data_IF_761340373644
#
_entry.id   IF_761340373644
#
_cell.length_a   1.000
_cell.length_b   1.000
_cell.length_c   1.000
_cell.angle_alpha   90.00
_cell.angle_beta   90.00
_cell.angle_gamma   90.00
#
_symmetry.space_group_name_H-M   'P 1'
#
loop_
_entity.id
_entity.type
_entity.pdbx_description
1 polymer ?
#
# COMPACT_ATOMS: atom_id res chain seq x y z
N UNK A 1 -2.39 -12.37 10.21
CA UNK A 1 -2.04 -11.67 9.11
C UNK A 1 -2.10 -10.13 9.43
N UNK A 2 -1.46 -9.15 8.95
CA UNK A 2 -1.15 -7.62 9.96
C UNK A 2 -2.44 -6.98 9.20
N UNK A 3 -3.24 -6.44 10.04
CA UNK A 3 -4.26 -5.58 9.92
C UNK A 3 -4.78 -4.48 8.56
N UNK A 4 -2.87 -4.15 8.30
CA UNK A 4 -2.66 -3.27 7.05
C UNK A 4 -3.19 -4.44 5.45
N UNK A 5 -3.27 -5.92 5.64
CA UNK A 5 -3.36 -6.68 4.59
C UNK A 5 -4.67 -7.15 4.23
N UNK A 6 -5.04 -6.68 5.14
CA UNK A 6 -6.72 -7.20 5.59
C UNK A 6 -7.93 -6.14 5.15
N UNK A 7 -7.79 -5.00 4.41
CA UNK A 7 -8.77 -3.93 4.60
C UNK A 7 -8.86 -3.31 2.91
N UNK A 8 -10.25 -3.48 2.74
CA UNK A 8 -10.48 -2.99 1.85
C UNK A 8 -12.22 -2.20 1.49
N UNK A 9 -12.34 -1.10 1.67
CA UNK A 9 -13.43 -0.01 2.68
C UNK A 9 -15.25 -0.67 1.75
N UNK A 10 -15.27 -1.54 2.86
CA UNK A 10 -16.85 -2.23 2.31
C UNK A 10 -17.55 -1.86 3.59
N UNK A 11 -18.95 -1.18 3.27
CA UNK A 11 -19.84 -1.23 4.09
C UNK A 11 -21.25 -1.78 4.86
N UNK A 12 -20.92 -2.95 4.68
CA UNK A 12 -22.10 -4.15 4.59
C UNK A 12 -21.43 -5.05 5.48
N UNK A 13 -20.31 -5.72 5.79
CA UNK A 13 -20.18 -6.73 6.41
C UNK A 13 -19.17 -6.09 7.52
N UNK A 14 -19.33 -5.94 9.20
CA UNK A 14 -18.79 -6.48 10.00
C UNK A 14 -17.41 -5.16 10.63
N UNK A 15 -17.97 -4.09 10.45
CA UNK A 15 -16.89 -2.89 9.82
C UNK A 15 -16.71 -2.11 11.19
N UNK A 16 -15.92 -1.84 12.35
CA UNK A 16 -16.32 -1.21 13.53
C UNK A 16 -14.89 -0.47 13.97
N UNK A 17 -13.87 -0.79 13.55
CA UNK A 17 -12.73 -0.16 13.55
C UNK A 17 -12.26 0.88 12.98
N UNK A 18 -12.60 2.41 13.17
CA UNK A 18 -12.32 3.66 12.80
C UNK A 18 -11.06 3.50 12.61
N UNK A 19 -9.84 4.50 11.64
CA UNK A 19 -8.95 4.96 11.82
C UNK A 19 -8.31 5.85 12.90
N UNK A 20 -7.12 5.22 13.41
CA UNK A 20 -6.72 5.68 14.22
C UNK A 20 -7.34 5.50 15.79
N UNK A 21 -8.56 3.87 15.76
CA UNK A 21 -8.69 4.06 17.47
C UNK A 21 -8.03 2.55 17.45
N UNK A 22 -7.68 2.45 18.87
CA UNK A 22 -7.04 1.62 19.64
C UNK A 22 -7.62 0.13 19.20
N UNK A 23 -6.54 -0.75 18.58
CA UNK A 23 -7.07 -2.19 18.62
C UNK A 23 -6.63 -3.36 19.60
N UNK A 24 -7.40 -3.92 19.58
CA UNK A 24 -7.06 -5.38 21.06
C UNK A 24 -5.57 -5.68 20.75
N UNK A 25 -5.62 -6.29 22.30
CA UNK A 25 -4.30 -7.57 22.44
C UNK A 25 -3.03 -6.24 21.38
N UNK A 26 -2.89 -5.37 22.54
CA UNK A 26 -1.72 -4.37 22.22
C UNK A 26 -0.90 -4.26 20.65
N UNK A 27 -2.23 -4.13 19.25
CA UNK A 27 -1.40 -4.31 18.16
C UNK A 27 -1.42 -2.90 17.87
N UNK A 28 -1.65 -1.82 18.98
CA UNK A 28 -1.92 0.09 18.50
C UNK A 28 -2.66 0.51 17.92
N UNK A 29 -3.02 1.74 17.78
CA UNK A 29 -3.79 2.59 16.97
C UNK A 29 -3.95 2.36 15.09
N UNK A 30 -5.27 1.78 14.95
CA UNK A 30 -5.13 1.19 13.54
C UNK A 30 -5.03 2.15 12.41
N UNK A 31 -4.13 1.35 11.94
CA UNK A 31 -3.52 2.29 10.45
C UNK A 31 -2.27 3.37 11.10
N UNK A 32 -1.71 3.56 11.97
CA UNK A 32 -0.80 4.07 12.82
C UNK A 32 0.22 4.37 12.34
N UNK A 33 1.30 5.88 12.24
CA UNK A 33 2.66 5.06 12.17
C UNK A 33 3.21 4.70 13.40
N UNK A 34 4.38 3.63 12.67
CA UNK A 34 4.96 3.19 14.20
C UNK A 34 4.49 2.56 14.88
N UNK A 35 3.22 1.93 14.66
CA UNK A 35 2.83 0.63 15.26
C UNK A 35 2.79 -0.39 14.75
N UNK A 36 2.81 -2.05 15.34
CA UNK A 36 2.70 -3.05 14.79
C UNK A 36 2.06 -3.39 13.80
N UNK A 37 0.86 -2.49 13.59
CA UNK A 37 -0.38 -3.37 12.68
C UNK A 37 -0.23 -2.78 11.41
N UNK A 38 0.67 -1.31 11.62
CA UNK A 38 0.79 -1.11 10.13
C UNK A 38 2.67 -0.89 10.11
N UNK A 39 3.17 -1.72 10.59
CA UNK A 39 4.74 -2.16 10.46
C UNK A 39 4.61 -2.95 8.70
N UNK A 40 6.08 -3.04 8.57
CA UNK A 40 5.67 -4.02 7.43
C UNK A 40 5.95 -5.23 7.39
N UNK A 41 5.11 -6.47 6.82
CA UNK A 41 5.12 -7.40 6.68
C UNK A 41 5.95 -8.38 7.14
N UNK A 42 6.35 -9.15 8.29
CA UNK A 42 7.26 -9.63 8.84
C UNK A 42 8.28 -10.43 7.87
N UNK A 43 7.82 -11.43 6.94
CA UNK A 43 8.37 -11.79 5.85
C UNK A 43 9.12 -10.94 4.94
N UNK A 44 8.64 -9.97 4.86
CA UNK A 44 9.00 -8.99 3.52
C UNK A 44 10.09 -7.96 4.71
N UNK A 45 10.33 -8.11 5.97
CA UNK A 45 10.93 -7.25 6.43
C UNK A 45 12.20 -8.03 6.16
N UNK A 46 11.98 -9.06 6.28
CA UNK A 46 13.67 -10.62 6.52
C UNK A 46 13.60 -10.16 5.49
N UNK A 47 13.41 -10.05 4.11
CA UNK A 47 14.16 -10.42 2.73
C UNK A 47 14.43 -9.14 2.26
N UNK A 48 14.16 -7.52 2.88
CA UNK A 48 14.81 -6.12 2.81
C UNK A 48 16.20 -5.81 2.62
N UNK A 49 16.86 -5.48 1.63
CA UNK A 49 18.42 -4.95 1.57
C UNK A 49 18.32 -4.36 1.87
N UNK A 50 19.89 -3.48 1.72
CA UNK A 50 20.17 -2.05 2.27
C UNK A 50 20.13 -1.69 0.67
N UNK A 51 19.47 -0.56 0.57
CA UNK A 51 19.26 0.28 0.00
C UNK A 51 17.39 0.42 -0.62
N UNK A 52 16.65 -0.16 -0.19
CA UNK A 52 15.22 -0.80 -0.18
C UNK A 52 14.87 0.67 0.72
N UNK A 53 13.82 1.27 0.21
CA UNK A 53 13.04 2.56 0.37
C UNK A 53 11.72 2.40 1.04
N UNK A 54 11.52 3.02 1.95
CA UNK A 54 9.88 2.70 2.93
C UNK A 54 9.05 4.24 2.31
N UNK A 55 8.27 4.17 1.80
CA UNK A 55 7.67 5.56 1.75
C UNK A 55 6.11 5.38 2.27
N UNK A 56 6.05 5.69 3.82
CA UNK A 56 5.02 6.42 4.23
C UNK A 56 3.52 6.71 3.57
N UNK A 57 2.60 6.43 3.18
CA UNK A 57 1.16 7.18 2.32
C UNK A 57 0.13 6.98 2.99
N UNK A 58 -0.25 8.40 3.08
CA UNK A 58 -1.99 8.95 3.34
C UNK A 58 -2.91 8.66 3.14
N UNK A 59 -2.90 8.19 1.77
CA UNK A 59 -4.11 7.50 1.02
C UNK A 59 -3.69 6.41 -0.02
N UNK A 60 -4.91 5.87 -0.63
CA UNK A 60 -4.47 4.39 -1.35
C UNK A 60 -3.68 4.49 -2.44
N UNK A 61 -3.39 5.29 -2.92
CA UNK A 61 -2.06 5.13 -3.84
C UNK A 61 -0.82 6.30 -3.30
N UNK A 62 -0.11 5.65 -3.29
CA UNK A 62 1.24 6.49 -2.66
C UNK A 62 2.08 7.95 -4.13
N UNK A 63 1.31 7.85 -5.02
CA UNK A 63 1.34 8.54 -6.23
C UNK A 63 0.28 9.65 -6.61
N UNK A 64 -0.76 9.38 -5.36
CA UNK A 64 -1.68 11.01 -5.66
C UNK A 64 -1.57 12.03 -5.77
N UNK A 65 -0.46 12.70 -5.46
CA UNK A 65 0.52 14.35 -5.39
C UNK A 65 1.51 14.06 -5.62
N UNK A 66 2.05 15.07 -6.70
CA UNK A 66 3.49 15.42 -6.66
C UNK A 66 4.12 15.54 -5.45
N UNK A 67 3.58 16.19 -4.53
CA UNK A 67 4.11 16.62 -2.94
C UNK A 67 5.09 15.22 -2.24
N UNK A 68 3.90 13.89 -2.88
CA UNK A 68 4.10 12.79 -1.97
C UNK A 68 5.76 11.98 -2.22
N UNK A 69 6.34 11.59 -1.02
CA UNK A 69 7.63 11.36 -0.75
C UNK A 69 8.22 10.71 -2.27
N UNK A 70 7.44 9.10 -2.42
CA UNK A 70 7.55 8.47 -3.23
C UNK A 70 7.44 8.97 -5.09
N UNK A 71 6.43 9.91 -5.07
CA UNK A 71 6.52 10.68 -6.56
C UNK A 71 7.84 11.74 -6.62
N UNK A 72 8.32 12.86 -5.48
CA UNK A 72 9.65 13.04 -5.85
C UNK A 72 10.71 12.25 -5.79
N UNK A 73 11.14 11.22 -5.54
CA UNK A 73 12.01 9.86 -5.32
C UNK A 73 11.94 9.94 -6.78
N UNK A 74 10.77 9.47 -7.48
CA UNK A 74 10.54 8.48 -8.90
C UNK A 74 11.06 9.52 -10.02
N UNK A 75 11.15 10.83 -9.79
CA UNK A 75 11.08 11.57 -11.11
C UNK A 75 12.58 12.24 -10.57
N UNK A 76 12.99 12.63 -9.33
CA UNK A 76 14.37 13.08 -9.20
C UNK A 76 15.36 11.35 -9.56
N UNK A 77 14.38 10.26 -9.51
CA UNK A 77 15.38 9.51 -9.98
C UNK A 77 15.76 9.02 -11.39
N UNK A 78 14.92 9.50 -13.13
CA UNK A 78 14.77 9.43 -14.16
C UNK A 78 14.23 7.98 -14.29
N UNK A 79 13.87 7.29 -13.59
CA UNK A 79 13.33 6.05 -13.37
C UNK A 79 11.54 6.02 -14.48
N UNK A 80 11.69 5.29 -15.78
CA UNK A 80 10.34 5.31 -16.72
C UNK A 80 9.46 4.08 -16.23
N UNK A 81 10.05 2.81 -16.35
CA UNK A 81 9.14 2.14 -16.06
C UNK A 81 9.11 1.12 -14.40
N UNK A 82 7.70 1.28 -14.27
CA UNK A 82 7.77 0.99 -12.59
C UNK A 82 6.77 -0.59 -12.64
N UNK A 83 7.59 -1.47 -11.84
CA UNK A 83 6.79 -3.05 -11.53
C UNK A 83 6.32 -2.77 -10.16
N UNK A 84 4.66 -3.07 -10.12
CA UNK A 84 3.37 -3.21 -9.01
C UNK A 84 2.96 -4.72 -9.03
N UNK A 85 3.75 -5.12 -7.36
CA UNK A 85 2.96 -5.49 -6.87
C UNK A 85 2.48 -5.19 -5.80
N UNK A 86 1.90 -6.37 -4.35
CA UNK A 86 1.34 -6.01 -3.08
C UNK A 86 -0.08 -6.15 -3.34
N UNK A 87 -0.75 -5.52 -2.16
CA UNK A 87 -2.22 -5.98 -1.95
C UNK A 87 -2.81 -4.38 -1.12
N UNK A 88 -4.21 -3.73 -1.59
CA UNK A 88 -5.22 -4.46 -2.07
C UNK A 88 -4.88 -4.46 -4.10
N UNK A 89 -5.19 -5.62 -4.64
CA UNK A 89 -5.36 -5.39 -6.46
C UNK A 89 -5.96 -4.54 -6.65
N UNK A 90 -6.99 -4.21 -6.17
CA UNK A 90 -8.61 -3.52 -6.54
C UNK A 90 -8.24 -1.91 -5.68
N UNK A 91 -7.41 -1.76 -4.82
CA UNK A 91 -7.58 -0.32 -4.15
C UNK A 91 -6.26 -0.02 -4.20
N UNK A 92 -4.92 -0.21 -3.19
CA UNK A 92 -4.41 0.62 -3.64
C UNK A 92 -2.94 0.52 -3.88
N UNK A 93 -2.95 -0.65 -4.64
CA UNK A 93 -2.10 -1.08 -6.31
C UNK A 93 -2.76 -0.40 -6.98
N UNK A 94 -3.89 -0.44 -7.57
CA UNK A 94 -4.81 0.32 -8.82
C UNK A 94 -4.79 1.57 -8.30
N UNK A 95 -5.26 1.99 -7.35
CA UNK A 95 -5.16 3.70 -7.10
C UNK A 95 -3.66 4.08 -7.53
N UNK A 96 -2.39 3.24 -7.04
CA UNK A 96 -0.60 3.78 -7.49
C UNK A 96 -0.68 4.02 -8.73
N UNK A 97 -0.97 2.73 -9.51
CA UNK A 97 -0.69 2.31 -10.86
C UNK A 97 -1.40 3.14 -12.03
N UNK A 98 -2.82 3.71 -10.85
CA UNK A 98 -3.43 4.87 -12.24
C UNK A 98 -3.04 6.07 -12.03
N UNK A 99 -2.54 6.30 -11.07
CA UNK A 99 -2.03 7.86 -10.72
C UNK A 99 -0.51 7.56 -11.62
N UNK A 100 0.17 6.63 -11.78
CA UNK A 100 1.46 6.41 -12.56
C UNK A 100 1.36 6.75 -13.84
N UNK A 101 -0.03 6.20 -14.44
CA UNK A 101 0.23 5.66 -16.11
C UNK A 101 -0.44 7.56 -15.99
N UNK A 102 -1.28 7.94 -15.09
CA UNK A 102 -1.48 9.67 -15.44
C UNK A 102 -0.57 10.50 -15.67
N UNK A 103 0.05 10.12 -14.84
CA UNK A 103 1.82 10.92 -14.28
C UNK A 103 2.76 10.48 -15.48
N UNK A 104 2.52 9.82 -16.64
CA UNK A 104 3.72 9.35 -17.74
C UNK A 104 4.16 8.04 -17.36
N UNK A 105 4.39 7.33 -16.56
CA UNK A 105 4.83 6.57 -16.12
C UNK A 105 4.79 5.27 -17.15
N UNK A 106 5.41 4.18 -17.61
CA UNK A 106 5.26 2.50 -17.93
C UNK A 106 5.00 1.78 -16.99
N UNK A 107 3.45 1.49 -16.77
CA UNK A 107 3.12 0.40 -15.59
C UNK A 107 3.48 -0.98 -15.68
N UNK A 108 3.99 -1.37 -15.16
CA UNK A 108 3.95 -3.35 -15.40
C UNK A 108 2.95 -3.82 -14.16
N UNK A 109 1.85 -4.27 -13.87
CA UNK A 109 1.43 -4.81 -12.85
C UNK A 109 1.98 -6.65 -12.92
N UNK A 110 2.35 -7.01 -11.93
CA UNK A 110 2.46 -8.22 -11.60
C UNK A 110 1.24 -8.91 -10.95
N UNK A 111 0.94 -10.11 -11.80
CA UNK A 111 -0.33 -10.58 -11.88
C UNK A 111 -0.23 -11.78 -10.48
N UNK A 112 0.84 -12.26 -10.61
CA UNK A 112 0.91 -13.40 -9.26
C UNK A 112 1.39 -13.10 -8.16
N UNK A 113 2.14 -11.55 -8.36
CA UNK A 113 2.43 -11.01 -7.11
C UNK A 113 1.63 -9.42 -6.70
N UNK A 114 0.41 -10.00 -7.26
CA UNK A 114 -1.04 -8.99 -6.79
C UNK A 114 -1.68 -9.91 -5.73
N UNK A 115 -2.91 -9.61 -5.06
CA UNK A 115 -3.81 -9.95 -4.96
C UNK A 115 -5.00 -8.94 -3.68
N UNK A 116 -6.27 -9.70 -3.83
CA UNK A 116 -7.26 -8.46 -2.74
C UNK A 116 -8.32 -9.87 -2.02
N UNK A 117 -8.96 -9.35 -1.35
CA UNK A 117 -10.37 -9.93 -0.58
C UNK A 117 -11.37 -10.01 -1.00
N UNK A 118 -11.69 -9.03 -2.16
CA UNK A 118 -13.20 -8.30 -2.42
C UNK A 118 -13.37 -9.72 -4.02
N UNK A 119 -14.65 -10.28 -3.48
CA UNK A 119 -15.16 -11.56 -3.98
C UNK A 119 -15.48 -11.30 -5.69
N UNK A 120 -14.32 -11.56 -6.59
CA UNK A 120 -14.57 -11.84 -7.46
C UNK A 120 -13.84 -10.23 -8.40
N UNK A 121 -12.88 -10.19 -8.15
CA UNK A 121 -11.99 -8.75 -9.20
C UNK A 121 -10.36 -8.51 -8.68
N UNK A 122 -9.67 -9.59 -9.66
CA UNK A 122 -8.80 -9.54 -9.90
C UNK A 122 -9.28 -9.63 -11.25
#
# INVERSE_FOLDING_TARGET
>A
MAPAIQRGFSKSLGWHVGLGAELPDKQGRCLFKRTWNAALYKPFRAVAQPGDLFFDKTRMSGLWSEKEPLHEYIRASGKQTLLFAGVNTDQCVFGTVSDAYSYGWDCILLDDCTGTMTGRGA
#
